data_IF_262769431446
#
_entry.id   IF_262769431446
#
_cell.length_a   1.000
_cell.length_b   1.000
_cell.length_c   1.000
_cell.angle_alpha   90.00
_cell.angle_beta   90.00
_cell.angle_gamma   90.00
#
_symmetry.space_group_name_H-M   'P 1'
#
loop_
_entity.id
_entity.type
_entity.pdbx_description
1 polymer ?
#
# COMPACT_ATOMS: atom_id res chain seq x y z
N UNK A 1 -42.47 10.12 22.64
CA UNK A 1 -41.12 10.08 23.02
C UNK A 1 -40.74 8.40 22.96
N UNK A 2 -41.66 7.02 22.51
CA UNK A 2 -41.57 5.80 22.49
C UNK A 2 -40.81 5.70 20.92
N UNK A 3 -41.58 6.60 19.83
CA UNK A 3 -40.85 5.95 18.03
C UNK A 3 -39.64 6.97 17.93
N UNK A 4 -39.26 8.18 18.08
CA UNK A 4 -38.21 8.30 18.16
C UNK A 4 -36.83 7.35 18.65
N UNK A 5 -37.14 6.82 19.75
CA UNK A 5 -36.35 5.94 20.31
C UNK A 5 -36.20 4.73 19.92
N UNK A 6 -37.43 4.04 19.11
CA UNK A 6 -37.07 2.47 18.33
C UNK A 6 -36.53 2.95 16.97
N UNK A 7 -36.34 4.28 16.32
CA UNK A 7 -35.54 4.33 15.06
C UNK A 7 -34.14 4.40 15.59
N UNK A 8 -33.75 4.98 16.32
CA UNK A 8 -32.26 5.17 17.28
C UNK A 8 -31.17 3.50 17.08
N UNK A 9 -31.96 2.99 17.64
CA UNK A 9 -31.72 1.25 17.80
C UNK A 9 -32.08 0.61 16.41
N UNK A 10 -32.61 1.00 15.58
CA UNK A 10 -33.12 0.03 13.79
C UNK A 10 -31.51 0.71 13.50
N UNK A 11 -30.98 1.74 13.57
CA UNK A 11 -29.96 2.80 12.86
C UNK A 11 -28.82 2.01 13.22
N UNK A 12 -28.82 1.69 14.53
CA UNK A 12 -27.54 1.18 15.47
C UNK A 12 -27.30 -0.21 14.75
N UNK A 13 -28.54 -1.00 15.04
CA UNK A 13 -28.16 -2.35 14.87
C UNK A 13 -28.06 -2.73 13.02
N UNK A 14 -28.48 -1.85 12.04
CA UNK A 14 -28.27 -1.81 10.98
C UNK A 14 -27.06 -1.62 10.12
N UNK A 15 -26.19 -0.50 11.11
CA UNK A 15 -24.84 -0.10 10.56
C UNK A 15 -23.90 -1.20 11.00
N UNK A 16 -23.88 -2.02 12.06
CA UNK A 16 -23.05 -3.06 12.88
C UNK A 16 -23.01 -4.36 12.00
N UNK A 17 -24.10 -4.84 10.98
CA UNK A 17 -23.85 -5.43 9.87
C UNK A 17 -23.22 -5.58 9.01
N UNK A 18 -23.35 -4.28 8.30
CA UNK A 18 -22.80 -3.71 7.07
C UNK A 18 -21.19 -3.65 7.27
N UNK A 19 -20.61 -3.43 8.25
CA UNK A 19 -19.09 -3.04 8.40
C UNK A 19 -17.38 -4.49 8.86
N UNK A 20 -18.93 -5.51 9.38
CA UNK A 20 -18.34 -6.60 9.29
C UNK A 20 -18.29 -7.12 7.39
N UNK A 21 -19.18 -7.42 7.04
CA UNK A 21 -19.39 -7.30 5.49
C UNK A 21 -17.95 -7.08 4.29
N UNK A 22 -17.97 -6.13 4.65
CA UNK A 22 -16.99 -5.00 3.70
C UNK A 22 -15.45 -5.46 3.90
N UNK A 23 -15.35 -5.51 5.22
CA UNK A 23 -14.09 -6.16 5.89
C UNK A 23 -13.15 -7.45 5.28
N UNK A 24 -14.81 -8.87 5.66
CA UNK A 24 -14.27 -10.12 4.67
C UNK A 24 -14.49 -9.98 3.48
N UNK A 25 -14.99 -9.16 2.40
CA UNK A 25 -14.89 -8.93 1.12
C UNK A 25 -13.66 -8.46 0.65
N UNK A 26 -13.31 -7.29 1.41
CA UNK A 26 -11.67 -6.51 0.77
C UNK A 26 -10.59 -7.34 1.23
N UNK A 27 -10.62 -8.93 2.47
CA UNK A 27 -9.51 -9.68 2.95
C UNK A 27 -9.71 -10.95 1.22
N UNK A 28 -11.38 -11.28 0.53
CA UNK A 28 -11.23 -11.90 -0.23
C UNK A 28 -10.78 -11.48 -1.56
N UNK A 29 -10.40 -10.18 -2.05
CA UNK A 29 -10.25 -9.63 -3.47
C UNK A 29 -8.46 -9.47 -2.92
N UNK A 30 -7.72 -9.65 -2.19
CA UNK A 30 -6.62 -10.20 -1.64
C UNK A 30 -5.87 -11.01 -2.76
N UNK A 31 -5.61 -10.77 -3.77
CA UNK A 31 -4.95 -11.10 -4.59
C UNK A 31 -3.84 -12.53 -4.30
N UNK A 32 -4.24 -13.36 -3.70
CA UNK A 32 -3.08 -14.63 -3.02
C UNK A 32 -1.96 -14.71 -3.82
N UNK A 33 -1.84 -15.37 -5.16
CA UNK A 33 -1.01 -15.33 -6.36
C UNK A 33 -0.28 -14.53 -6.27
N UNK A 34 -0.36 -12.94 -6.38
CA UNK A 34 0.63 -11.68 -6.04
C UNK A 34 1.19 -11.67 -4.57
N UNK A 35 0.90 -12.28 -3.50
CA UNK A 35 1.08 -12.17 -2.51
C UNK A 35 2.72 -13.34 -2.37
N UNK A 36 2.00 -14.48 -2.78
CA UNK A 36 2.85 -15.49 -2.97
C UNK A 36 3.90 -15.28 -3.83
N UNK A 37 3.76 -14.74 -5.30
CA UNK A 37 4.52 -14.31 -5.95
C UNK A 37 5.59 -13.34 -5.11
N UNK A 38 5.07 -12.26 -4.68
CA UNK A 38 5.89 -11.32 -4.40
C UNK A 38 7.04 -11.70 -3.27
N UNK A 39 6.52 -12.60 -2.62
CA UNK A 39 7.20 -13.31 -1.45
C UNK A 39 8.38 -13.76 -1.78
N UNK A 40 8.34 -14.69 -2.92
CA UNK A 40 9.19 -15.49 -3.71
C UNK A 40 10.15 -14.73 -4.57
N UNK A 41 10.24 -13.67 -5.05
CA UNK A 41 10.78 -12.76 -5.45
C UNK A 41 11.39 -11.49 -4.72
N UNK A 42 10.95 -11.39 -3.64
CA UNK A 42 11.65 -10.62 -2.16
C UNK A 42 12.79 -12.05 -1.20
N UNK A 43 12.87 -13.04 -1.89
CA UNK A 43 13.73 -14.25 -1.38
C UNK A 43 15.06 -13.73 -2.11
N UNK A 44 14.70 -13.13 -3.27
CA UNK A 44 16.65 -12.49 -3.45
C UNK A 44 17.59 -12.04 -2.72
N UNK A 45 18.82 -12.46 -3.10
CA UNK A 45 19.67 -12.21 -1.88
C UNK A 45 20.10 -11.01 -2.11
N UNK A 46 19.93 -9.97 -3.20
CA UNK A 46 20.67 -8.84 -3.46
C UNK A 46 19.20 -8.07 -2.87
N UNK A 47 17.63 -8.29 -2.88
CA UNK A 47 16.82 -7.99 -2.37
C UNK A 47 16.94 -7.27 -0.54
N UNK A 48 17.41 -9.11 0.01
CA UNK A 48 17.47 -9.28 1.26
C UNK A 48 18.70 -8.43 1.77
N UNK A 49 19.85 -8.19 1.39
CA UNK A 49 21.13 -7.31 1.57
C UNK A 49 20.41 -5.94 1.71
N UNK A 50 19.66 -5.34 0.65
CA UNK A 50 19.61 -4.13 0.61
C UNK A 50 18.80 -3.57 1.57
N UNK A 51 17.71 -3.94 1.89
CA UNK A 51 16.37 -3.51 3.01
C UNK A 51 16.52 -4.40 4.26
N UNK A 52 16.60 -5.79 4.36
CA UNK A 52 17.41 -6.57 5.84
C UNK A 52 17.97 -7.00 6.14
N UNK A 53 19.27 -6.90 6.91
CA UNK A 53 20.42 -7.11 7.03
C UNK A 53 20.41 -8.96 7.79
N UNK A 54 19.19 -8.44 8.39
CA UNK A 54 19.12 -9.75 9.75
C UNK A 54 18.75 -10.66 8.54
N UNK A 55 17.62 -10.57 7.65
CA UNK A 55 17.18 -12.12 7.10
C UNK A 55 18.26 -12.32 5.83
N UNK A 56 19.00 -11.39 5.21
CA UNK A 56 20.07 -11.81 4.74
C UNK A 56 21.46 -12.45 5.38
N UNK A 57 21.51 -12.24 6.69
CA UNK A 57 22.34 -13.16 7.97
C UNK A 57 21.83 -14.72 7.56
N UNK A 58 20.47 -15.05 7.44
CA UNK A 58 19.46 -16.33 8.22
C UNK A 58 19.83 -16.62 6.91
N UNK A 59 19.41 -16.22 5.17
CA UNK A 59 19.85 -17.14 3.99
C UNK A 59 21.10 -17.29 3.93
N UNK A 60 22.13 -16.52 4.14
CA UNK A 60 23.44 -16.81 3.85
C UNK A 60 23.92 -17.68 5.16
N UNK A 61 23.27 -17.98 6.51
CA UNK A 61 23.22 -19.06 7.41
C UNK A 61 22.39 -20.59 6.70
N UNK A 62 21.64 -20.37 6.04
CA UNK A 62 20.75 -21.33 5.45
C UNK A 62 21.77 -22.41 4.33
N UNK A 63 22.56 -21.41 3.35
CA UNK A 63 22.76 -21.69 2.09
C UNK A 63 24.46 -22.48 2.71
N UNK A 64 24.93 -21.77 3.87
CA UNK A 64 25.95 -22.52 4.28
C UNK A 64 25.61 -24.10 5.35
N UNK A 65 24.40 -24.09 5.83
CA UNK A 65 23.86 -25.22 6.50
C UNK A 65 23.54 -26.42 5.63
N UNK A 66 23.07 -26.00 4.32
CA UNK A 66 22.46 -26.48 3.51
C UNK A 66 24.20 -27.46 2.75
N UNK A 67 25.26 -25.99 2.38
CA UNK A 67 26.16 -26.95 1.80
C UNK A 67 27.14 -27.97 2.60
N UNK A 68 26.94 -27.64 3.87
CA UNK A 68 27.38 -28.69 5.09
C UNK A 68 26.90 -29.70 5.38
N UNK A 69 25.74 -30.10 4.79
CA UNK A 69 24.82 -31.25 4.98
C UNK A 69 24.65 -31.73 3.56
N UNK A 70 25.08 -31.35 2.08
CA UNK A 70 25.62 -32.13 0.95
C UNK A 70 27.24 -32.41 1.04
N UNK A 71 27.83 -31.41 1.42
CA UNK A 71 29.72 -31.89 1.89
C UNK A 71 29.91 -32.68 2.92
N UNK A 72 29.12 -33.24 3.71
CA UNK A 72 29.15 -33.38 4.87
C UNK A 72 30.68 -34.91 4.92
N UNK A 73 30.75 -35.81 3.51
CA UNK A 73 31.85 -36.66 3.94
C UNK A 73 33.05 -36.17 3.82
N UNK A 74 33.20 -34.98 3.17
CA UNK A 74 34.81 -33.78 2.47
C UNK A 74 34.91 -33.02 3.86
N UNK A 75 33.95 -32.55 4.97
CA UNK A 75 34.42 -31.85 5.54
C UNK A 75 34.56 -32.75 7.23
N UNK A 76 35.92 -32.13 7.66
CA UNK A 76 36.28 -32.58 9.09
C UNK A 76 35.33 -32.62 10.04
N UNK A 77 35.32 -33.33 10.86
CA UNK A 77 34.22 -34.05 12.25
C UNK A 77 34.51 -32.42 13.16
N UNK A 78 35.80 -32.42 13.18
CA UNK A 78 35.44 -30.71 14.33
C UNK A 78 34.79 -29.82 13.81
N UNK A 79 34.18 -29.50 12.41
CA UNK A 79 33.35 -28.56 11.77
C UNK A 79 32.02 -28.96 11.87
N UNK A 80 31.87 -30.16 11.68
CA UNK A 80 30.36 -31.12 11.18
C UNK A 80 30.37 -32.53 11.97
N UNK A 81 29.96 -32.42 13.28
CA UNK A 81 30.19 -33.54 14.48
C UNK A 81 28.61 -34.21 14.32
N UNK A 82 27.81 -34.00 13.51
CA UNK A 82 26.45 -34.16 13.47
C UNK A 82 25.94 -34.70 12.74
N UNK A 83 24.92 -35.81 12.42
CA UNK A 83 23.78 -36.42 11.25
C UNK A 83 23.44 -35.57 10.26
N UNK A 84 23.55 -36.25 8.59
CA UNK A 84 23.22 -35.26 7.79
C UNK A 84 21.96 -35.12 7.69
N UNK A 85 20.89 -35.50 8.69
CA UNK A 85 19.59 -35.58 8.80
C UNK A 85 19.40 -34.06 9.73
N UNK A 86 20.30 -33.85 10.31
CA UNK A 86 20.25 -32.51 11.48
C UNK A 86 20.23 -31.40 10.60
N UNK A 87 21.33 -31.12 9.65
CA UNK A 87 21.32 -30.22 8.77
C UNK A 87 20.59 -29.78 7.97
N UNK A 88 20.09 -30.95 7.51
CA UNK A 88 18.96 -30.71 6.69
C UNK A 88 18.05 -30.07 7.06
N UNK A 89 17.16 -30.39 8.42
CA UNK A 89 16.36 -29.96 9.85
C UNK A 89 16.57 -28.39 9.89
N UNK A 90 17.97 -27.90 10.17
CA UNK A 90 18.33 -26.55 10.69
C UNK A 90 18.19 -25.88 9.21
N UNK A 91 18.55 -26.33 8.05
CA UNK A 91 18.42 -25.52 6.98
C UNK A 91 16.84 -25.17 6.44
N UNK A 92 16.31 -26.55 6.62
CA UNK A 92 14.75 -26.38 6.33
C UNK A 92 14.10 -25.56 7.57
N UNK A 93 14.35 -25.24 8.51
CA UNK A 93 13.98 -24.16 9.38
C UNK A 93 14.39 -23.16 8.86
N UNK A 94 15.80 -22.97 8.87
CA UNK A 94 16.07 -21.17 8.31
C UNK A 94 14.93 -20.95 6.61
N UNK A 95 15.31 -21.99 5.97
CA UNK A 95 14.49 -21.15 4.43
C UNK A 95 12.92 -21.15 4.49
N UNK A 96 12.27 -21.74 5.67
CA UNK A 96 11.03 -21.53 6.27
C UNK A 96 11.31 -19.59 6.94
N UNK A 97 12.21 -19.74 7.58
CA UNK A 97 12.01 -18.29 8.43
C UNK A 97 12.17 -17.51 7.90
N UNK A 98 13.12 -17.73 6.33
CA UNK A 98 13.28 -16.45 5.69
C UNK A 98 12.17 -16.42 4.52
N UNK A 99 11.63 -17.32 4.85
CA UNK A 99 10.01 -17.23 3.40
C UNK A 99 9.18 -17.37 4.05
N UNK A 100 8.81 -16.83 5.98
CA UNK A 100 7.59 -15.89 6.59
C UNK A 100 7.96 -14.74 6.53
N UNK A 101 9.17 -14.55 6.86
CA UNK A 101 9.48 -12.79 6.77
C UNK A 101 9.31 -11.87 5.74
N UNK A 102 9.62 -12.68 4.43
CA UNK A 102 9.16 -12.02 3.37
C UNK A 102 8.15 -12.27 3.08
N UNK A 103 7.02 -13.19 3.35
CA UNK A 103 5.58 -13.46 3.01
C UNK A 103 4.86 -12.58 4.07
N UNK A 104 5.01 -12.62 5.05
CA UNK A 104 4.75 -11.19 6.26
C UNK A 104 4.34 -9.90 5.39
N UNK A 105 5.97 -9.05 4.96
CA UNK A 105 6.46 -8.24 4.15
C UNK A 105 5.74 -8.08 2.74
N UNK A 106 5.18 -8.79 2.16
CA UNK A 106 4.65 -8.51 0.75
C UNK A 106 2.46 -8.98 1.43
N UNK A 107 2.28 -9.36 2.76
CA UNK A 107 1.05 -9.61 2.95
C UNK A 107 0.63 -7.98 3.58
N UNK A 108 1.77 -7.30 3.98
CA UNK A 108 1.14 -6.08 4.65
C UNK A 108 1.37 -5.42 3.77
N UNK A 109 2.08 -5.20 2.27
CA UNK A 109 2.13 -4.30 1.43
C UNK A 109 1.16 -4.33 0.48
N UNK A 110 0.53 -5.97 0.37
CA UNK A 110 -1.04 -6.24 -0.58
C UNK A 110 -1.41 -5.59 0.45
N UNK A 111 -1.86 -5.73 1.45
CA UNK A 111 -2.96 -4.67 2.69
C UNK A 111 -2.80 -3.40 2.38
N UNK A 112 -1.89 -2.83 2.48
CA UNK A 112 -1.66 -1.54 2.46
C UNK A 112 -1.88 -0.60 0.65
N UNK A 113 -1.68 -1.81 -0.27
CA UNK A 113 -2.42 -1.48 -1.62
C UNK A 113 -3.88 -1.45 -1.67
N UNK A 114 -3.99 -2.44 -1.34
CA UNK A 114 -6.06 -2.74 -1.62
C UNK A 114 -6.29 -1.51 -0.89
N UNK A 115 -5.98 -0.84 0.26
CA UNK A 115 -6.91 0.40 0.87
C UNK A 115 -6.66 1.71 -0.07
N UNK A 116 -5.55 1.67 -0.59
CA UNK A 116 -5.15 2.71 -1.77
C UNK A 116 -6.18 2.68 -2.57
N UNK A 117 -6.09 1.47 -3.56
CA UNK A 117 -7.06 1.07 -4.50
C UNK A 117 -8.88 1.59 -4.63
N UNK A 118 -9.01 0.78 -3.19
CA UNK A 118 -10.39 1.10 -3.15
C UNK A 118 -11.03 2.70 -2.91
N UNK A 119 -9.82 3.64 -2.42
CA UNK A 119 -10.50 5.03 -2.17
C UNK A 119 -9.83 5.64 -3.94
N UNK A 120 -9.57 5.46 -4.61
CA UNK A 120 -8.94 5.37 -5.67
C UNK A 120 -9.98 5.09 -6.91
N UNK A 121 -11.19 3.66 -6.49
CA UNK A 121 -11.94 3.11 -7.44
C UNK A 121 -13.16 4.05 -7.01
N UNK A 122 -13.33 5.06 -6.03
CA UNK A 122 -14.45 6.06 -5.41
C UNK A 122 -14.16 7.42 -6.80
N UNK A 123 -13.08 7.59 -6.74
CA UNK A 123 -12.65 8.51 -7.39
C UNK A 123 -12.78 8.88 -8.82
N UNK A 124 -13.44 7.81 -9.99
CA UNK A 124 -13.30 7.50 -11.12
C UNK A 124 -14.75 6.85 -11.48
N UNK A 125 -15.55 8.14 -12.22
CA UNK A 125 -16.51 8.24 -13.14
C UNK A 125 -17.63 8.92 -13.02
N UNK A 126 -17.66 10.59 -13.51
CA UNK A 126 -18.76 11.61 -13.22
C UNK A 126 -19.26 11.35 -14.80
N UNK A 127 -20.32 11.10 -14.97
CA UNK A 127 -20.77 10.96 -16.46
C UNK A 127 -20.96 12.20 -16.44
N UNK A 128 -20.11 13.05 -17.66
CA UNK A 128 -20.16 14.34 -17.74
C UNK A 128 -21.39 14.71 -19.56
N UNK A 129 -22.31 16.06 -19.67
CA UNK A 129 -22.91 16.66 -20.51
C UNK A 129 -22.07 17.18 -21.57
N UNK A 130 -21.05 17.09 -22.42
CA UNK A 130 -20.74 17.36 -23.26
C UNK A 130 -21.49 17.97 -24.49
N UNK A 131 -21.09 19.61 -25.02
CA UNK A 131 -21.89 19.92 -25.90
C UNK A 131 -20.93 20.04 -27.06
N UNK A 132 -21.49 19.61 -28.13
CA UNK A 132 -20.85 19.14 -29.27
C UNK A 132 -21.74 19.75 -30.84
N UNK A 133 -20.99 20.51 -31.08
CA UNK A 133 -21.20 21.09 -32.64
C UNK A 133 -21.62 22.78 -32.53
N UNK A 134 -22.04 23.74 -33.57
CA UNK A 134 -22.51 24.81 -33.48
C UNK A 134 -24.28 24.65 -33.34
N UNK A 135 -24.84 23.23 -33.23
CA UNK A 135 -26.11 23.15 -32.85
C UNK A 135 -26.06 22.60 -31.53
N UNK A 136 -24.97 22.68 -30.24
CA UNK A 136 -24.75 22.63 -28.95
C UNK A 136 -25.61 21.09 -28.62
N UNK A 137 -25.65 20.29 -29.48
CA UNK A 137 -26.34 19.15 -29.36
C UNK A 137 -25.06 18.15 -27.91
N UNK A 138 -26.35 17.74 -26.81
CA UNK A 138 -25.83 17.05 -25.87
C UNK A 138 -25.48 15.57 -26.45
N UNK A 139 -23.77 15.44 -25.70
CA UNK A 139 -23.36 14.27 -25.71
C UNK A 139 -22.93 13.78 -24.34
N UNK A 140 -23.57 12.30 -23.81
CA UNK A 140 -22.69 11.72 -23.03
C UNK A 140 -21.51 11.42 -22.55
N UNK A 141 -20.88 11.63 -22.04
CA UNK A 141 -19.23 11.29 -22.15
C UNK A 141 -18.16 11.16 -20.40
N UNK A 142 -17.05 10.32 -20.69
CA UNK A 142 -16.97 9.85 -18.90
C UNK A 142 -16.31 11.88 -18.82
N UNK A 143 -16.12 11.72 -17.56
CA UNK A 143 -14.83 12.76 -17.29
C UNK A 143 -13.75 12.74 -17.53
N UNK A 144 -13.31 11.39 -18.14
CA UNK A 144 -11.75 11.48 -18.16
C UNK A 144 -11.53 11.81 -19.62
N UNK A 145 -12.73 11.84 -20.23
CA UNK A 145 -12.57 12.21 -21.98
C UNK A 145 -12.70 13.48 -22.24
N UNK A 146 -13.33 13.93 -20.63
CA UNK A 146 -13.23 15.94 -21.14
C UNK A 146 -11.55 16.40 -21.78
N UNK A 147 -11.55 17.41 -22.63
CA UNK A 147 -10.24 18.28 -22.89
C UNK A 147 -10.23 19.52 -22.31
N UNK A 148 -9.38 20.22 -21.98
CA UNK A 148 -9.44 22.08 -21.88
C UNK A 148 -10.66 22.59 -23.42
N UNK A 149 -11.00 23.64 -22.99
CA UNK A 149 -11.77 23.96 -24.22
C UNK A 149 -13.92 23.29 -24.20
N UNK A 150 -13.61 22.09 -23.67
CA UNK A 150 -15.03 21.19 -23.74
C UNK A 150 -16.01 22.21 -23.34
N UNK A 151 -17.03 22.26 -23.34
CA UNK A 151 -18.20 23.03 -22.54
C UNK A 151 -19.27 21.95 -22.18
N UNK A 152 -19.12 21.62 -21.45
CA UNK A 152 -20.44 20.85 -20.65
C UNK A 152 -20.88 21.53 -19.31
N UNK A 153 -22.70 20.95 -19.99
CA UNK A 153 -24.11 21.59 -19.32
C UNK A 153 -24.45 20.65 -17.76
N UNK A 154 -23.88 21.56 -16.41
CA UNK A 154 -24.74 20.75 -15.27
C UNK A 154 -25.86 21.32 -15.30
N UNK A 155 -26.71 20.06 -14.52
CA UNK A 155 -28.32 20.54 -13.76
C UNK A 155 -28.29 20.35 -11.97
N UNK A 156 -28.65 20.76 -11.62
CA UNK A 156 -29.08 20.75 -9.89
C UNK A 156 -28.86 19.55 -9.52
N UNK A 157 -28.30 18.92 -8.87
CA UNK A 157 -28.30 17.94 -8.52
C UNK A 157 -27.42 16.80 -8.96
N UNK A 158 -26.55 17.39 -10.03
CA UNK A 158 -25.18 16.78 -10.77
C UNK A 158 -23.75 17.40 -9.89
N UNK A 159 -22.91 16.31 -10.22
CA UNK A 159 -21.44 16.70 -9.75
C UNK A 159 -20.90 17.32 -10.75
N UNK A 160 -20.13 18.56 -10.36
CA UNK A 160 -19.33 18.77 -11.88
C UNK A 160 -18.66 18.12 -12.32
N UNK A 161 -17.58 17.55 -13.35
CA UNK A 161 -17.10 16.59 -13.64
C UNK A 161 -15.82 16.98 -14.01
N UNK A 162 -15.14 18.08 -13.62
CA UNK A 162 -14.04 18.68 -13.76
C UNK A 162 -13.86 20.24 -13.84
N UNK A 163 -12.96 20.56 -12.90
CA UNK A 163 -13.04 21.97 -12.57
C UNK A 163 -12.75 23.38 -14.12
N UNK A 164 -13.22 24.29 -14.04
CA UNK A 164 -14.03 24.80 -15.46
C UNK A 164 -13.92 26.27 -15.20
N UNK A 165 -14.49 27.23 -16.12
CA UNK A 165 -14.76 28.30 -15.62
C UNK A 165 -16.60 28.56 -16.36
N UNK A 166 -17.65 29.12 -15.14
CA UNK A 166 -19.00 29.70 -15.82
C UNK A 166 -19.06 29.90 -16.86
N UNK A 167 -19.43 29.87 -18.18
CA UNK A 167 -19.52 30.76 -19.80
C UNK A 167 -21.36 30.95 -19.21
N UNK A 168 -22.35 30.56 -18.61
CA UNK A 168 -23.44 31.00 -19.00
C UNK A 168 -24.55 30.16 -17.58
N UNK A 169 -25.25 30.84 -17.10
CA UNK A 169 -25.95 30.49 -15.99
C UNK A 169 -25.52 30.99 -13.96
N UNK A 170 -26.32 30.85 -13.76
CA UNK A 170 -26.51 31.04 -12.38
C UNK A 170 -26.92 29.91 -11.65
N UNK A 171 -25.95 29.75 -10.21
CA UNK A 171 -26.33 28.68 -9.78
C UNK A 171 -25.67 28.33 -8.04
N UNK A 172 -26.58 27.90 -7.41
CA UNK A 172 -25.67 27.53 -6.25
C UNK A 172 -24.45 26.37 -6.10
N UNK A 173 -23.11 26.34 -5.90
CA UNK A 173 -22.95 24.77 -6.05
C UNK A 173 -22.29 24.96 -4.20
N UNK A 174 -23.01 23.43 -3.91
CA UNK A 174 -22.07 22.87 -2.82
C UNK A 174 -20.81 22.17 -2.79
N UNK A 175 -19.88 23.39 -2.34
CA UNK A 175 -18.56 22.53 -1.98
C UNK A 175 -17.98 22.22 -0.57
N UNK A 176 -18.79 21.57 0.09
CA UNK A 176 -19.17 21.29 1.22
C UNK A 176 -17.80 20.17 1.35
N UNK A 177 -17.82 19.32 0.15
CA UNK A 177 -17.15 17.93 0.69
C UNK A 177 -15.23 18.66 0.33
N UNK A 178 -14.83 20.11 -0.39
CA UNK A 178 -13.69 20.18 -0.29
C UNK A 178 -13.22 21.72 0.60
N UNK A 179 -14.31 22.23 0.70
CA UNK A 179 -13.99 23.42 1.86
C UNK A 179 -14.55 23.20 2.80
N UNK A 180 -15.21 21.77 3.70
CA UNK A 180 -15.60 21.82 4.85
C UNK A 180 -16.95 22.73 5.56
N UNK A 181 -17.38 23.87 4.73
CA UNK A 181 -18.25 24.80 5.03
C UNK A 181 -19.70 24.17 4.43
N UNK A 182 -20.46 24.51 4.89
CA UNK A 182 -21.88 23.94 4.89
C UNK A 182 -22.99 24.37 4.22
N UNK A 183 -22.78 25.90 3.92
CA UNK A 183 -23.61 26.72 3.10
C UNK A 183 -22.89 26.89 1.52
N UNK A 184 -23.89 26.65 0.58
CA UNK A 184 -23.80 26.45 -0.54
C UNK A 184 -23.49 27.58 -1.38
N UNK A 185 -22.47 27.81 -1.99
CA UNK A 185 -21.43 29.35 -2.59
C UNK A 185 -22.03 29.52 -3.74
N UNK A 186 -23.06 31.03 -3.94
CA UNK A 186 -23.27 31.04 -5.27
C UNK A 186 -22.14 31.32 -6.63
N UNK A 187 -22.72 30.74 -7.87
CA UNK A 187 -21.65 31.03 -8.99
C UNK A 187 -22.31 31.31 -9.84
N UNK A 188 -21.59 33.01 -10.72
CA UNK A 188 -22.72 33.73 -12.18
C UNK A 188 -21.19 33.06 -12.72
N UNK A 189 -21.26 33.90 -14.21
CA UNK A 189 -20.68 33.96 -15.22
C UNK A 189 -19.35 34.48 -15.05
N UNK A 190 -18.53 33.84 -15.85
CA UNK A 190 -16.66 33.94 -15.59
C UNK A 190 -16.11 33.43 -13.87
N UNK A 191 -17.13 32.87 -13.01
CA UNK A 191 -16.87 32.40 -11.46
C UNK A 191 -16.15 31.02 -11.97
N UNK A 192 -15.20 30.55 -10.93
CA UNK A 192 -14.51 29.15 -11.17
C UNK A 192 -15.26 28.02 -10.84
N UNK A 193 -15.27 27.19 -11.17
CA UNK A 193 -16.01 25.83 -10.37
C UNK A 193 -15.00 24.57 -10.14
N UNK A 194 -15.03 23.59 -9.10
CA UNK A 194 -14.17 22.35 -9.04
C UNK A 194 -15.21 21.45 -8.88
N UNK A 195 -13.96 20.76 -9.97
CA UNK A 195 -15.01 19.37 -10.02
C UNK A 195 -14.66 18.04 -8.59
N UNK A 196 -16.28 17.52 -9.08
CA UNK A 196 -16.66 16.90 -8.17
C UNK A 196 -16.96 17.55 -6.65
N UNK A 197 -17.42 18.61 -6.99
CA UNK A 197 -18.86 19.62 -6.01
C UNK A 197 -19.96 19.22 -6.77
N UNK A 198 -21.06 19.34 -6.08
CA UNK A 198 -22.22 19.37 -6.34
C UNK A 198 -22.78 20.68 -6.48
N UNK A 199 -24.07 20.46 -8.16
CA UNK A 199 -24.53 21.95 -8.40
C UNK A 199 -26.01 21.52 -7.26
N UNK A 200 -26.08 22.45 -6.53
CA UNK A 200 -27.32 23.21 -5.63
C UNK A 200 -28.73 23.53 -6.77
N UNK A 201 -28.50 23.92 -7.11
CA UNK A 201 -29.83 24.71 -8.00
C UNK A 201 -29.56 24.84 -9.33
N UNK A 202 -30.58 25.17 -10.09
CA UNK A 202 -30.60 25.99 -11.28
C UNK A 202 -29.62 24.92 -12.13
N UNK A 203 -28.67 25.50 -13.32
CA UNK A 203 -27.96 24.93 -14.38
C UNK A 203 -27.06 25.57 -14.95
N UNK A 204 -25.59 24.93 -14.74
CA UNK A 204 -24.17 25.43 -15.52
C UNK A 204 -24.08 25.17 -16.64
N UNK A 205 -23.62 26.29 -17.76
CA UNK A 205 -22.78 25.64 -18.51
C UNK A 205 -21.04 26.13 -18.62
N UNK A 206 -20.26 25.46 -18.12
CA UNK A 206 -19.14 25.05 -17.57
C UNK A 206 -18.04 24.98 -18.68
N UNK A 207 -16.75 25.87 -19.09
CA UNK A 207 -15.96 25.46 -19.99
C UNK A 207 -14.97 24.42 -19.34
N UNK A 208 -14.04 23.76 -19.65
CA UNK A 208 -13.45 22.58 -18.93
C UNK A 208 -11.69 23.26 -18.72
N UNK A 209 -11.50 23.87 -17.98
CA UNK A 209 -9.88 24.69 -18.00
C UNK A 209 -9.00 23.69 -17.86
N UNK A 210 -9.39 22.61 -16.81
CA UNK A 210 -8.21 22.05 -16.30
C UNK A 210 -7.90 20.11 -17.36
N UNK A 211 -6.84 19.99 -17.66
CA UNK A 211 -6.20 19.19 -17.90
C UNK A 211 -6.47 17.81 -17.58
N UNK A 212 -6.67 16.29 -17.77
CA UNK A 212 -6.35 15.06 -17.24
C UNK A 212 -5.56 14.95 -16.40
N UNK A 213 -6.16 15.07 -15.03
CA UNK A 213 -4.95 14.76 -14.15
C UNK A 213 -3.98 16.19 -13.13
N UNK A 214 -4.68 17.13 -13.94
CA UNK A 214 -4.20 18.71 -13.25
C UNK A 214 -5.55 19.25 -12.97
N UNK A 215 -6.75 18.21 -12.73
CA UNK A 215 -7.82 19.29 -11.34
C UNK A 215 -6.80 19.93 -10.39
N UNK A 216 -7.75 21.18 -9.97
CA UNK A 216 -7.46 21.09 -8.36
C UNK A 216 -7.40 19.83 -7.19
N UNK A 217 -8.34 19.06 -7.42
CA UNK A 217 -8.39 17.73 -6.72
C UNK A 217 -7.05 17.02 -7.15
N UNK A 218 -6.85 17.11 -8.51
CA UNK A 218 -5.08 15.94 -9.10
C UNK A 218 -4.14 16.75 -8.60
N UNK A 219 -4.48 18.14 -7.82
CA UNK A 219 -2.94 18.91 -7.53
C UNK A 219 -2.99 18.82 -5.87
N UNK A 220 -4.14 18.75 -5.25
CA UNK A 220 -4.05 18.48 -3.95
C UNK A 220 -3.71 17.00 -3.76
N UNK A 221 -4.68 16.13 -4.53
CA UNK A 221 -3.73 14.85 -4.20
C UNK A 221 -2.25 14.82 -4.74
N UNK A 222 -1.44 15.18 -5.42
CA UNK A 222 -0.80 15.21 -5.95
C UNK A 222 0.39 15.64 -5.03
N UNK A 223 -0.13 16.96 -3.91
CA UNK A 223 0.68 17.20 -2.94
C UNK A 223 0.78 16.82 -1.82
N UNK A 224 -0.12 15.66 -1.92
CA UNK A 224 -0.35 14.43 -0.53
C UNK A 224 0.18 13.29 -1.46
N UNK A 225 0.37 12.89 -2.22
CA UNK A 225 1.24 11.69 -2.60
C UNK A 225 2.64 12.15 -3.09
N UNK A 226 2.80 13.42 -3.42
CA UNK A 226 4.20 13.81 -3.47
C UNK A 226 4.56 14.34 -2.15
N UNK A 227 3.62 14.15 -1.01
CA UNK A 227 4.14 13.78 0.71
C UNK A 227 4.31 12.09 0.41
N UNK A 228 5.05 11.74 -0.49
CA UNK A 228 5.81 10.51 -0.55
C UNK A 228 6.69 10.10 0.94
N UNK A 229 5.65 9.28 1.92
CA UNK A 229 6.09 9.16 2.99
C UNK A 229 7.55 8.68 3.12
N UNK A 230 8.34 10.05 3.59
CA UNK A 230 9.63 9.02 3.48
C UNK A 230 9.60 7.92 4.72
N UNK A 231 10.33 7.34 4.43
CA UNK A 231 10.90 6.25 5.34
C UNK A 231 10.76 7.31 6.95
N UNK A 232 9.89 6.72 7.41
CA UNK A 232 9.60 7.19 9.34
C UNK A 232 10.79 7.38 9.81
N UNK A 233 11.93 8.50 10.38
CA UNK A 233 13.03 8.66 10.94
C UNK A 233 13.41 7.22 11.60
N UNK A 234 11.92 6.81 12.15
CA UNK A 234 12.24 5.29 13.04
C UNK A 234 12.57 4.10 12.38
N UNK A 235 11.35 4.18 11.46
CA UNK A 235 12.26 3.01 10.39
C UNK A 235 13.23 3.05 9.73
N UNK A 236 13.76 3.83 9.71
CA UNK A 236 15.49 3.94 9.42
C UNK A 236 16.27 3.97 10.81
N UNK A 237 16.21 4.06 11.74
CA UNK A 237 16.45 3.97 13.14
C UNK A 237 17.06 2.41 13.22
N UNK A 238 15.19 1.91 13.28
CA UNK A 238 14.93 0.34 13.63
C UNK A 238 16.07 -0.59 12.77
N UNK A 239 16.01 -0.43 11.32
CA UNK A 239 16.56 -1.31 10.22
C UNK A 239 17.99 -1.09 10.73
N UNK A 240 18.86 0.30 10.89
CA UNK A 240 20.26 0.87 11.72
C UNK A 240 20.58 -0.20 12.98
N UNK A 241 19.54 -0.35 13.88
CA UNK A 241 19.33 -1.04 15.02
C UNK A 241 19.91 -2.34 14.86
N UNK A 242 18.97 -2.73 13.96
CA UNK A 242 18.70 -4.40 13.78
C UNK A 242 19.86 -4.90 13.13
N UNK A 243 20.69 -3.89 12.22
CA UNK A 243 21.79 -4.98 11.30
C UNK A 243 22.66 -4.40 12.37
N UNK A 244 22.84 -3.43 13.42
CA UNK A 244 24.18 -3.33 14.27
C UNK A 244 23.96 -4.30 15.34
N UNK A 245 23.17 -4.74 15.85
CA UNK A 245 22.88 -5.88 16.15
C UNK A 245 22.94 -7.35 15.54
N UNK A 246 22.64 -7.56 14.88
CA UNK A 246 22.91 -8.79 13.65
C UNK A 246 24.74 -8.49 13.49
N UNK A 247 25.20 -7.74 13.41
CA UNK A 247 27.08 -7.47 13.18
C UNK A 247 28.08 -7.76 14.84
N UNK A 248 26.99 -7.35 15.79
CA UNK A 248 27.61 -7.65 16.83
C UNK A 248 27.46 -9.13 17.24
N UNK A 249 26.11 -9.78 16.93
CA UNK A 249 25.85 -11.36 16.91
C UNK A 249 26.83 -12.11 16.17
N UNK A 250 27.11 -11.83 14.97
CA UNK A 250 28.29 -12.36 13.93
C UNK A 250 29.82 -12.19 14.71
N UNK A 251 29.93 -11.56 15.47
CA UNK A 251 31.36 -11.13 16.37
C UNK A 251 31.19 -11.79 17.17
N UNK A 252 30.62 -12.20 18.01
CA UNK A 252 29.89 -12.96 19.29
C UNK A 252 30.28 -14.65 18.61
N UNK A 253 29.42 -15.09 18.14
CA UNK A 253 29.77 -16.38 17.14
C UNK A 253 30.83 -16.25 16.55
N UNK A 254 31.34 -15.58 15.75
CA UNK A 254 32.90 -15.61 15.37
C UNK A 254 33.77 -15.71 16.20
N UNK A 255 33.59 -15.37 17.70
CA UNK A 255 34.75 -15.13 18.56
C UNK A 255 34.65 -16.56 19.38
N UNK A 256 33.10 -17.14 19.33
CA UNK A 256 33.13 -18.38 19.75
C UNK A 256 33.67 -19.83 19.10
N UNK A 257 33.21 -19.43 18.05
CA UNK A 257 34.11 -20.36 16.96
C UNK A 257 35.69 -20.47 16.84
N UNK A 258 36.48 -18.81 17.16
CA UNK A 258 37.90 -18.98 17.25
C UNK A 258 38.34 -19.80 18.96
N UNK A 259 37.42 -18.66 19.69
CA UNK A 259 37.81 -19.79 21.16
C UNK A 259 37.80 -21.30 21.08
N UNK A 260 36.48 -21.84 20.75
CA UNK A 260 36.56 -23.60 21.11
C UNK A 260 37.32 -24.18 20.42
N UNK A 261 38.01 -23.55 18.62
CA UNK A 261 39.25 -24.15 18.09
C UNK A 261 40.38 -24.10 19.01
N UNK A 262 40.64 -22.96 19.47
CA UNK A 262 41.80 -22.41 20.55
C UNK A 262 42.18 -23.84 21.70
N UNK A 263 40.91 -23.94 21.71
CA UNK A 263 40.59 -24.94 23.49
C UNK A 263 40.58 -26.29 23.10
N UNK A 264 40.65 -26.66 21.97
CA UNK A 264 40.41 -27.77 20.96
C UNK A 264 39.23 -28.57 21.42
N UNK A 265 38.17 -27.29 21.53
CA UNK A 265 36.32 -28.14 21.41
C UNK A 265 35.63 -27.99 19.89
N UNK A 266 35.44 -29.22 19.94
CA UNK A 266 34.64 -29.78 18.62
C UNK A 266 33.19 -28.98 18.78
N UNK A 267 32.94 -27.70 17.65
CA UNK A 267 32.20 -26.72 17.79
C UNK A 267 31.67 -26.79 16.46
N UNK A 268 30.43 -27.22 16.15
CA UNK A 268 28.97 -27.32 15.17
C UNK A 268 29.12 -26.52 14.19
N UNK A 269 29.09 -26.51 13.26
CA UNK A 269 28.46 -24.93 12.38
C UNK A 269 27.23 -24.55 12.84
N UNK A 270 26.50 -25.84 12.54
CA UNK A 270 25.00 -25.79 11.89
C UNK A 270 24.32 -25.16 13.69
N UNK A 271 25.09 -25.58 14.84
CA UNK A 271 24.08 -25.24 16.04
C UNK A 271 25.04 -23.84 16.31
N UNK A 272 26.38 -23.19 16.28
CA UNK A 272 26.37 -21.50 15.77
C UNK A 272 25.62 -21.31 14.78
N UNK A 273 25.28 -21.52 14.20
CA UNK A 273 24.82 -20.49 13.00
C UNK A 273 23.18 -20.53 13.20
N UNK A 274 22.17 -21.79 14.24
CA UNK A 274 21.64 -21.80 14.53
C UNK A 274 21.33 -20.95 16.01
N UNK A 275 22.35 -20.24 17.23
CA UNK A 275 22.44 -19.65 17.57
C UNK A 275 22.77 -17.59 17.22
N UNK A 276 23.42 -18.13 15.88
CA UNK A 276 23.34 -16.80 15.08
C UNK A 276 21.59 -15.92 15.04
N UNK A 277 20.68 -17.05 14.95
CA UNK A 277 19.54 -16.46 14.43
C UNK A 277 18.23 -17.03 15.30
N UNK A 278 18.60 -17.44 16.74
CA UNK A 278 17.74 -17.61 17.71
C UNK A 278 17.56 -16.36 18.44
#
# INVERSE_FOLDING_TARGET
>A
MGIIMRMREKFKFNSNKNNGSSFTKDLSNINRKQVILGSLTKLNPYYLAKNNAVMFTVEVGFVLVFAIGVALPTIPKEFASQTPIFYYQVAVILIVTVWFATFSEALSEAQAKARVDSLRSLEREVSARKLVGEGKKELIVASTSLKPGDEVLCYAGETIPRDGLVCEGKAFVDESMMTGESNPVFKDKDDHVIGGTRIASDKLRIEITAEVGRSFLDEMVSLIESATRPKTKNEIALTILLAGLSLIFIMVVGSLLFFAFFLGYIADLAMLIALLVA
#
